data_IF_366825865457
#
_entry.id   IF_366825865457
#
_cell.length_a   1.000
_cell.length_b   1.000
_cell.length_c   1.000
_cell.angle_alpha   90.00
_cell.angle_beta   90.00
_cell.angle_gamma   90.00
#
_symmetry.space_group_name_H-M   'P 1'
#
loop_
_entity.id
_entity.type
_entity.pdbx_description
1 polymer ?
#
# COMPACT_ATOMS: atom_id res chain seq x y z
N UNK A 1 2.53 -25.18 -12.55
CA UNK A 1 1.51 -24.04 -12.34
C UNK A 1 0.56 -24.63 -11.22
N UNK A 2 0.36 -24.29 -10.03
CA UNK A 2 -0.25 -24.57 -9.29
C UNK A 2 -1.06 -23.32 -9.14
N UNK A 3 -2.46 -23.63 -9.04
CA UNK A 3 -3.51 -22.23 -8.71
C UNK A 3 -4.29 -22.88 -7.85
N UNK A 4 -4.71 -21.89 -6.45
CA UNK A 4 -5.22 -21.93 -5.65
C UNK A 4 -6.79 -22.53 -6.28
N UNK A 5 -7.24 -23.61 -5.11
CA UNK A 5 -8.90 -24.43 -5.19
C UNK A 5 -9.59 -23.36 -4.23
N UNK A 6 -9.21 -22.71 -3.62
CA UNK A 6 -9.89 -21.40 -2.53
C UNK A 6 -8.85 -19.93 -3.22
N UNK A 7 -9.63 -19.31 -3.31
CA UNK A 7 -8.89 -17.63 -3.76
C UNK A 7 -10.60 -16.28 -3.40
N UNK A 8 -9.76 -15.33 -2.88
CA UNK A 8 -10.53 -14.36 -2.50
C UNK A 8 -10.97 -13.71 -3.96
N UNK A 9 -12.48 -13.77 -4.43
CA UNK A 9 -13.33 -13.40 -5.63
C UNK A 9 -12.85 -11.65 -5.89
N UNK A 10 -13.48 -11.28 -6.77
CA UNK A 10 -13.08 -10.10 -6.84
C UNK A 10 -14.02 -9.32 -6.56
N UNK A 11 -15.51 -9.24 -6.24
CA UNK A 11 -16.54 -9.10 -5.27
C UNK A 11 -16.11 -8.98 -3.60
N UNK A 12 -15.21 -10.04 -3.35
CA UNK A 12 -15.01 -9.46 -1.96
C UNK A 12 -14.86 -8.29 -1.21
N UNK A 13 -16.04 -7.82 0.00
CA UNK A 13 -16.02 -6.79 0.33
C UNK A 13 -14.65 -6.16 0.76
N UNK A 14 -14.24 -7.23 1.82
CA UNK A 14 -13.02 -6.57 2.67
C UNK A 14 -12.72 -5.45 3.23
N UNK A 15 -12.13 -4.65 2.72
CA UNK A 15 -12.15 -3.14 3.30
C UNK A 15 -12.56 -2.37 2.35
N UNK A 16 -13.64 -1.51 3.27
CA UNK A 16 -14.00 -0.50 2.16
C UNK A 16 -13.38 1.35 2.69
N UNK A 17 -13.48 1.65 2.04
CA UNK A 17 -12.36 3.00 2.00
C UNK A 17 -13.50 3.96 2.46
N UNK A 18 -13.41 4.42 3.30
CA UNK A 18 -14.00 5.64 4.20
C UNK A 18 -13.89 6.88 3.89
N UNK A 19 -12.64 7.25 4.13
CA UNK A 19 -12.41 8.56 3.75
C UNK A 19 -10.81 8.61 2.66
N UNK A 20 -10.78 9.49 1.83
CA UNK A 20 -9.66 9.85 1.39
C UNK A 20 -9.17 11.59 1.04
N UNK A 21 -8.33 11.73 1.59
CA UNK A 21 -7.35 13.20 1.32
C UNK A 21 -6.39 12.97 0.66
N UNK A 22 -6.47 13.99 -0.61
CA UNK A 22 -5.12 13.73 -1.18
C UNK A 22 -5.00 15.74 -1.14
N UNK A 23 -3.47 15.34 -1.14
CA UNK A 23 -2.64 16.75 -0.91
C UNK A 23 -2.07 16.84 -2.33
N UNK A 24 -2.17 18.59 -3.40
CA UNK A 24 -1.66 18.53 -3.88
C UNK A 24 -0.20 18.49 -4.15
N UNK A 25 0.95 18.55 -3.64
CA UNK A 25 1.72 18.05 -3.57
C UNK A 25 2.96 17.62 -1.92
N UNK A 26 2.09 16.20 -1.33
CA UNK A 26 2.91 15.67 -0.14
C UNK A 26 2.57 14.08 -0.22
N UNK A 27 0.86 13.87 -0.04
CA UNK A 27 1.16 12.82 0.63
C UNK A 27 -1.06 12.60 -0.16
N UNK A 28 -0.84 10.89 0.03
CA UNK A 28 -2.51 10.57 -0.64
C UNK A 28 -2.73 9.60 1.08
N UNK A 29 -3.89 10.17 1.71
CA UNK A 29 -4.43 9.27 2.79
C UNK A 29 -5.46 8.94 2.37
N UNK A 30 -5.57 7.34 3.24
CA UNK A 30 -7.30 6.66 2.82
C UNK A 30 -7.57 6.26 4.26
N UNK A 31 -8.72 6.36 4.86
CA UNK A 31 -8.91 5.17 5.83
C UNK A 31 -9.74 4.26 5.45
N UNK A 32 -9.70 3.23 6.11
CA UNK A 32 -10.02 1.66 5.48
C UNK A 32 -11.15 1.22 6.99
N UNK A 33 -12.09 0.77 6.78
CA UNK A 33 -13.30 0.31 7.73
C UNK A 33 -13.18 -1.50 7.47
N UNK A 34 -13.00 -2.17 7.80
CA UNK A 34 -13.21 -3.46 7.45
C UNK A 34 -14.79 -3.92 7.72
N UNK A 35 -15.32 -4.36 6.47
CA UNK A 35 -17.22 -4.59 6.03
C UNK A 35 -16.80 -6.35 6.35
N UNK A 36 -15.93 -7.20 5.78
CA UNK A 36 -16.21 -8.99 5.83
C UNK A 36 -14.52 -9.49 6.56
N UNK A 37 -15.29 -10.12 7.40
CA UNK A 37 -14.06 -10.65 8.30
C UNK A 37 -12.97 -11.18 6.90
N UNK A 38 -11.46 -11.63 7.53
CA UNK A 38 -10.50 -11.79 6.53
C UNK A 38 -10.80 -13.50 6.42
N UNK A 39 -11.39 -14.04 7.25
CA UNK A 39 -10.92 -15.59 8.14
C UNK A 39 -9.71 -15.51 9.07
N UNK A 40 -8.86 -14.74 9.26
CA UNK A 40 -7.92 -14.62 10.28
C UNK A 40 -8.54 -14.00 11.33
N UNK A 41 -8.08 -14.21 12.63
CA UNK A 41 -8.22 -14.00 13.99
C UNK A 41 -8.04 -12.68 14.06
N UNK A 42 -8.61 -11.80 14.82
CA UNK A 42 -7.60 -9.89 15.53
C UNK A 42 -7.87 -9.55 14.27
N UNK A 43 -8.69 -9.55 13.41
CA UNK A 43 -8.91 -8.26 12.23
C UNK A 43 -8.78 -6.90 12.78
N UNK A 44 -8.09 -6.21 12.37
CA UNK A 44 -8.18 -4.59 12.61
C UNK A 44 -9.14 -3.72 11.85
N UNK A 45 -9.76 -3.43 12.43
CA UNK A 45 -11.49 -3.14 12.03
C UNK A 45 -10.87 -1.55 11.15
N UNK A 46 -10.03 -0.61 11.78
CA UNK A 46 -9.91 0.48 11.43
C UNK A 46 -8.15 0.74 10.90
N UNK A 47 -7.90 1.14 9.72
CA UNK A 47 -7.11 1.30 9.06
C UNK A 47 -6.05 2.61 8.48
N UNK A 48 -5.69 2.99 8.50
CA UNK A 48 -4.96 3.96 7.55
C UNK A 48 -4.35 3.26 6.53
N UNK A 49 -4.56 4.13 5.29
CA UNK A 49 -3.07 3.66 4.45
C UNK A 49 -2.70 5.15 3.64
N UNK A 50 -1.29 5.26 4.09
CA UNK A 50 -0.39 6.78 3.72
C UNK A 50 0.37 6.71 2.98
N UNK A 51 0.62 7.04 1.71
CA UNK A 51 1.59 7.56 0.44
C UNK A 51 2.07 8.31 0.86
N UNK A 52 3.39 8.96 0.88
CA UNK A 52 4.22 10.14 1.40
C UNK A 52 5.30 10.42 0.38
N UNK A 53 5.46 11.66 -0.05
CA UNK A 53 6.23 11.19 -1.08
C UNK A 53 7.64 12.19 -0.84
N UNK A 54 8.96 11.55 -0.61
CA UNK A 54 9.56 11.39 0.55
C UNK A 54 10.91 12.36 -0.18
N UNK A 55 11.05 12.08 -1.61
CA UNK A 55 11.73 12.72 -2.67
C UNK A 55 11.78 12.65 -3.92
N UNK A 56 11.99 13.22 -5.01
CA UNK A 56 11.70 12.97 -6.94
C UNK A 56 11.67 11.62 -6.70
N UNK A 57 12.53 10.74 -6.44
CA UNK A 57 12.35 9.43 -6.68
C UNK A 57 12.26 8.11 -5.31
N UNK A 58 11.78 8.87 -4.35
CA UNK A 58 11.54 8.16 -3.18
C UNK A 58 10.24 8.35 -2.86
N UNK A 59 8.92 7.34 -2.67
CA UNK A 59 7.59 7.30 -1.54
C UNK A 59 7.83 6.35 -0.83
N UNK A 60 6.84 6.81 0.00
CA UNK A 60 6.43 5.67 1.00
C UNK A 60 5.74 5.40 1.53
N UNK A 61 4.86 4.01 1.46
CA UNK A 61 3.76 3.38 2.39
C UNK A 61 3.83 3.10 3.55
N UNK A 62 2.52 3.24 4.01
CA UNK A 62 2.76 2.97 5.48
C UNK A 62 1.07 2.91 5.47
N UNK A 63 1.28 1.30 6.12
CA UNK A 63 -0.71 0.92 6.50
C UNK A 63 0.00 0.61 8.03
N UNK A 64 -1.51 1.25 9.02
CA UNK A 64 -1.47 1.21 10.48
C UNK A 64 -2.49 1.40 10.77
N UNK A 65 -2.84 0.84 12.02
CA UNK A 65 -4.00 0.80 12.89
C UNK A 65 -4.38 2.10 13.07
N UNK A 66 -5.75 2.74 13.03
CA UNK A 66 -5.75 3.71 13.70
C UNK A 66 -6.39 4.04 14.88
N UNK A 67 -6.62 2.84 15.54
CA UNK A 67 -7.06 2.87 17.03
C UNK A 67 -6.14 2.40 17.80
N UNK A 68 -4.59 1.55 17.64
CA UNK A 68 -4.00 1.44 18.65
C UNK A 68 -2.38 1.44 17.62
N UNK A 69 -1.54 1.52 18.77
CA UNK A 69 0.06 1.83 18.63
C UNK A 69 0.41 0.25 18.20
N UNK A 70 0.92 0.13 16.89
CA UNK A 70 1.65 -1.07 16.75
C UNK A 70 3.11 -1.35 16.65
N UNK A 71 3.80 -2.28 17.23
CA UNK A 71 5.16 -2.75 16.94
C UNK A 71 5.85 -2.24 15.33
N UNK A 72 6.94 -1.22 15.41
CA UNK A 72 7.54 -0.35 14.45
C UNK A 72 8.93 -0.78 14.76
N UNK A 73 9.82 -1.36 13.96
CA UNK A 73 11.01 -1.63 13.93
C UNK A 73 11.63 -0.04 14.22
N UNK A 74 12.45 0.21 15.07
CA UNK A 74 13.78 1.32 15.13
C UNK A 74 14.20 1.29 14.11
N UNK A 75 13.80 2.31 13.06
CA UNK A 75 14.60 2.95 11.94
C UNK A 75 15.79 3.94 12.05
N UNK A 76 16.90 3.71 11.51
CA UNK A 76 18.00 5.39 11.80
C UNK A 76 17.08 6.20 11.36
N UNK A 77 17.77 7.13 11.44
CA UNK A 77 17.33 8.36 10.69
C UNK A 77 17.55 8.54 9.41
N UNK A 78 16.54 8.66 8.39
CA UNK A 78 16.94 8.38 6.65
C UNK A 78 17.13 9.84 7.08
N UNK A 79 18.32 10.29 6.61
CA UNK A 79 18.91 10.86 5.71
C UNK A 79 18.82 11.52 4.03
N UNK A 80 17.43 12.13 4.39
CA UNK A 80 16.72 12.62 3.41
C UNK A 80 17.16 14.00 2.88
N UNK A 81 17.46 13.90 1.20
CA UNK A 81 17.34 15.74 0.98
C UNK A 81 16.29 16.42 1.59
N UNK A 82 16.50 17.45 1.63
CA UNK A 82 15.96 18.70 2.11
C UNK A 82 14.58 18.66 0.59
N UNK A 83 13.39 18.60 0.99
CA UNK A 83 12.38 19.11 -0.24
C UNK A 83 12.65 20.22 -1.01
N UNK A 84 13.29 19.32 -2.14
CA UNK A 84 13.53 20.78 -3.21
C UNK A 84 12.30 20.37 -4.16
N UNK A 85 11.86 21.71 -4.47
CA UNK A 85 10.73 21.24 -5.52
C UNK A 85 11.30 20.63 -7.35
N UNK A 86 11.44 19.37 -6.64
CA UNK A 86 12.07 18.80 -8.61
C UNK A 86 10.83 17.88 -8.62
N UNK A 87 10.42 17.53 -9.92
CA UNK A 87 9.37 16.78 -10.29
C UNK A 87 9.76 15.84 -10.32
N UNK A 88 8.76 14.58 -9.42
CA UNK A 88 9.06 13.37 -9.20
C UNK A 88 9.05 12.71 -10.53
N UNK A 89 9.81 11.69 -10.43
CA UNK A 89 9.80 10.54 -11.83
C UNK A 89 8.67 9.53 -11.42
N UNK A 90 7.86 9.85 -10.58
CA UNK A 90 6.54 8.84 -10.41
C UNK A 90 5.32 9.46 -9.72
N UNK A 91 4.07 9.26 -10.17
CA UNK A 91 2.79 9.56 -10.17
C UNK A 91 1.93 8.72 -9.28
N UNK A 92 1.22 9.13 -8.63
CA UNK A 92 0.21 8.47 -8.04
C UNK A 92 -1.40 8.46 -8.66
N UNK A 93 -1.74 7.50 -8.92
CA UNK A 93 -3.23 7.34 -9.84
C UNK A 93 -4.23 8.10 -8.66
N UNK A 94 -5.58 9.08 -9.01
CA UNK A 94 -6.27 9.14 -7.96
C UNK A 94 -7.19 7.58 -6.95
N UNK A 95 -7.57 8.09 -6.12
CA UNK A 95 -8.13 6.61 -5.61
C UNK A 95 -9.18 6.79 -5.53
N UNK A 96 -9.70 5.99 -6.72
CA UNK A 96 -11.08 5.92 -7.42
C UNK A 96 -11.55 4.58 -6.64
N UNK A 97 -11.70 3.29 -6.79
CA UNK A 97 -12.23 2.11 -6.47
C UNK A 97 -11.81 1.36 -5.36
N UNK A 98 -10.21 2.00 -4.49
CA UNK A 98 -9.98 1.34 -4.09
C UNK A 98 -8.81 0.59 -4.14
N UNK A 99 -8.24 1.19 -5.97
CA UNK A 99 -7.15 0.40 -6.25
C UNK A 99 -5.99 1.70 -6.32
N UNK A 100 -4.80 1.51 -5.79
CA UNK A 100 -3.45 2.45 -5.58
C UNK A 100 -2.59 1.72 -6.62
N UNK A 101 -2.20 2.78 -7.30
CA UNK A 101 -1.57 2.62 -8.92
C UNK A 101 -0.19 3.85 -8.89
N UNK A 102 0.77 3.11 -8.53
CA UNK A 102 2.22 4.44 -8.48
C UNK A 102 2.92 3.84 -10.25
N UNK A 103 2.74 5.06 -10.77
CA UNK A 103 3.07 4.66 -12.53
C UNK A 103 4.68 5.36 -11.99
N UNK A 104 5.47 4.95 -12.90
CA UNK A 104 6.86 5.73 -13.79
C UNK A 104 6.26 7.08 -14.45
N UNK A 105 6.40 8.19 -14.31
CA UNK A 105 5.86 9.21 -15.06
C UNK A 105 6.37 8.88 -16.86
N UNK A 106 7.69 8.74 -17.16
CA UNK A 106 8.58 8.61 -18.35
C UNK A 106 7.87 7.99 -19.20
N UNK A 107 7.10 6.49 -18.53
CA UNK A 107 6.81 5.16 -19.06
C UNK A 107 5.30 5.08 -19.27
N UNK A 108 4.68 5.82 -18.39
CA UNK A 108 3.45 5.71 -17.74
C UNK A 108 3.15 4.06 -17.33
N UNK A 109 4.23 3.79 -16.96
CA UNK A 109 4.28 1.95 -16.62
C UNK A 109 3.76 1.78 -15.06
N UNK A 110 3.04 0.99 -14.61
CA UNK A 110 2.67 1.04 -13.16
C UNK A 110 3.70 -0.05 -12.49
N UNK A 111 4.01 0.71 -11.22
CA UNK A 111 5.53 0.13 -10.84
C UNK A 111 5.01 -0.61 -9.66
N UNK A 112 4.03 0.14 -9.10
CA UNK A 112 2.99 -0.58 -7.95
C UNK A 112 1.54 -0.63 -7.97
N UNK A 113 0.62 -1.69 -7.84
CA UNK A 113 -0.34 -1.91 -7.73
C UNK A 113 -0.77 -2.43 -6.82
N UNK A 114 -1.94 -1.71 -5.72
CA UNK A 114 -2.68 -2.66 -4.73
C UNK A 114 -3.94 -2.27 -4.73
N UNK A 115 -4.81 -3.75 -4.56
CA UNK A 115 -6.22 -3.51 -4.16
C UNK A 115 -6.62 -3.17 -2.47
N UNK A 116 -7.21 -2.41 -2.12
CA UNK A 116 -6.99 -1.99 -0.53
C UNK A 116 -8.30 -3.18 -0.42
N UNK A 117 -9.18 -3.04 -0.94
CA UNK A 117 -9.99 -3.92 -0.45
C UNK A 117 -9.91 -5.27 -0.39
N UNK A 118 -8.96 -5.52 -0.26
CA UNK A 118 -8.27 -7.39 -0.79
C UNK A 118 -7.25 -7.14 0.44
N UNK A 119 -6.59 -5.95 1.13
CA UNK A 119 -5.62 -5.77 2.03
C UNK A 119 -6.26 -6.68 3.37
N UNK A 120 -5.14 -7.77 4.04
CA UNK A 120 -5.45 -8.00 5.19
C UNK A 120 -4.25 -7.79 5.95
N UNK A 121 -5.11 -7.26 6.96
CA UNK A 121 -4.43 -6.28 8.55
C UNK A 121 -4.93 -6.84 9.65
N UNK A 122 -4.63 -8.09 10.02
CA UNK A 122 -5.19 -8.49 11.54
C UNK A 122 -3.81 -8.83 12.44
N UNK A 123 -3.96 -8.75 13.47
CA UNK A 123 -3.16 -8.69 14.50
C UNK A 123 -1.96 -9.24 14.64
N UNK A 124 -2.00 -10.47 13.87
CA UNK A 124 -0.55 -11.72 13.55
C UNK A 124 -0.77 -11.81 12.00
N UNK A 125 -1.17 -11.23 11.21
CA UNK A 125 -1.17 -11.71 9.89
C UNK A 125 -1.35 -10.28 8.28
N UNK A 126 -0.34 -10.18 7.91
CA UNK A 126 -0.44 -8.74 7.29
C UNK A 126 -0.39 -9.17 5.77
N UNK A 127 -1.21 -9.26 4.66
CA UNK A 127 -1.09 -9.60 3.38
C UNK A 127 -1.30 -7.95 2.39
N UNK A 128 -0.61 -7.88 1.79
CA UNK A 128 -0.42 -6.81 0.40
C UNK A 128 -0.27 -7.50 -0.28
N UNK A 129 -0.93 -7.25 -1.48
CA UNK A 129 -0.39 -7.71 -2.66
C UNK A 129 -0.07 -6.49 -3.93
N UNK A 130 0.76 -6.74 -4.53
CA UNK A 130 1.10 -6.41 -5.87
C UNK A 130 1.03 -6.25 -6.66
N UNK A 131 0.63 -6.02 -8.08
CA UNK A 131 1.16 -6.43 -9.47
C UNK A 131 2.82 -5.39 -9.83
N UNK A 132 3.32 -6.47 -10.45
CA UNK A 132 4.60 -5.72 -10.85
C UNK A 132 4.51 -5.66 -12.26
N UNK A 133 5.34 -4.59 -12.84
CA UNK A 133 5.49 -4.50 -14.26
C UNK A 133 6.68 -5.06 -15.51
N UNK A 134 6.73 -6.57 -14.23
CA UNK A 134 7.91 -7.52 -14.98
C UNK A 134 7.93 -8.49 -14.14
N UNK A 135 8.15 -10.00 -15.08
CA UNK A 135 8.66 -11.29 -14.51
C UNK A 135 9.96 -11.87 -13.68
N UNK A 136 10.88 -10.46 -14.06
CA UNK A 136 12.16 -10.35 -13.54
C UNK A 136 12.01 -9.63 -12.22
N UNK A 137 12.10 -10.58 -10.95
CA UNK A 137 12.39 -9.52 -9.90
C UNK A 137 13.77 -10.22 -9.03
N UNK A 138 14.17 -9.61 -8.84
CA UNK A 138 15.72 -9.90 -7.85
C UNK A 138 15.70 -9.42 -6.18
N UNK A 139 16.31 -10.07 -5.83
CA UNK A 139 16.67 -9.95 -4.41
C UNK A 139 15.88 -11.06 -3.12
N UNK A 140 15.03 -10.43 -2.19
CA UNK A 140 14.55 -11.53 -1.19
C UNK A 140 15.55 -12.37 -0.93
N UNK A 141 15.89 -11.98 0.27
CA UNK A 141 16.80 -12.89 1.21
C UNK A 141 16.64 -13.09 2.89
N UNK A 142 17.54 -14.14 3.20
CA UNK A 142 18.62 -14.55 2.88
C UNK A 142 18.08 -16.09 2.33
N UNK A 143 17.72 -16.87 0.84
CA UNK A 143 17.35 -17.96 0.45
C UNK A 143 18.87 -18.80 0.27
N UNK A 144 18.81 -20.30 0.44
CA UNK A 144 19.50 -21.28 0.50
C UNK A 144 20.04 -21.58 -0.66
#
# INVERSE_FOLDING_TARGET
>A
KYIPTCFIPQTYPGYKITKVEESPGGFTYVELSRETPSGFPNDIKSVSFRITHLTHNVLRIRVADLNHTRFEPPLPQLNLPKPVPMRHMYSVDPVGKGIITVRRISTNAPIFQTDLTKLVFADQFIQLKSLLSSHQVYGIGENK
#
